data_IF_437894623614
#
_entry.id   IF_437894623614
#
_cell.length_a   1.000
_cell.length_b   1.000
_cell.length_c   1.000
_cell.angle_alpha   90.00
_cell.angle_beta   90.00
_cell.angle_gamma   90.00
#
_symmetry.space_group_name_H-M   'P 1'
#
loop_
_entity.id
_entity.type
_entity.pdbx_description
1 polymer ?
#
# COMPACT_ATOMS: atom_id res chain seq x y z
N UNK A 1 -20.33 -13.55 5.81
CA UNK A 1 -18.54 -14.29 4.42
C UNK A 1 -17.88 -13.66 5.54
N UNK A 2 -16.85 -13.95 5.31
CA UNK A 2 -15.57 -13.29 6.10
C UNK A 2 -15.03 -12.35 5.13
N UNK A 3 -14.57 -11.05 5.64
CA UNK A 3 -13.89 -9.90 5.05
C UNK A 3 -12.28 -10.06 4.74
N UNK A 4 -11.80 -10.02 3.44
CA UNK A 4 -10.70 -10.12 3.75
C UNK A 4 -9.86 -9.00 3.90
N UNK A 5 -9.57 -8.89 4.82
CA UNK A 5 -8.75 -7.40 5.68
C UNK A 5 -7.14 -7.78 5.38
N UNK A 6 -6.40 -6.79 4.16
CA UNK A 6 -5.49 -6.57 4.38
C UNK A 6 -4.44 -5.47 4.55
N UNK A 7 -3.48 -5.95 5.49
CA UNK A 7 -3.05 -4.36 5.74
C UNK A 7 -1.43 -4.38 5.12
N UNK A 8 -0.91 -3.50 4.39
CA UNK A 8 0.72 -3.88 3.71
C UNK A 8 1.19 -2.50 4.16
N UNK A 9 2.67 -2.29 4.53
CA UNK A 9 3.17 -1.41 4.28
C UNK A 9 4.20 -1.47 3.47
N UNK A 10 3.93 -0.12 2.49
CA UNK A 10 5.29 -0.03 1.57
C UNK A 10 6.45 0.70 2.48
N UNK A 11 7.59 0.08 1.96
CA UNK A 11 8.59 1.23 2.35
C UNK A 11 9.56 2.11 0.99
N UNK A 12 9.30 3.16 0.87
CA UNK A 12 9.75 3.93 0.44
C UNK A 12 11.36 4.25 -0.08
N UNK A 13 11.55 4.19 -1.43
CA UNK A 13 12.83 3.52 -2.11
C UNK A 13 13.74 4.93 -1.86
N UNK A 14 14.66 5.37 -3.18
CA UNK A 14 14.75 6.48 -3.49
C UNK A 14 13.70 7.45 -4.17
N UNK A 15 13.55 8.63 -4.68
CA UNK A 15 12.20 9.67 -4.85
C UNK A 15 11.90 9.52 -5.86
N UNK A 16 11.53 8.26 -6.31
CA UNK A 16 11.23 7.91 -7.48
C UNK A 16 9.24 7.82 -7.00
N UNK A 17 8.52 7.58 -7.80
CA UNK A 17 6.89 7.36 -7.28
C UNK A 17 6.70 6.36 -7.67
N UNK A 18 6.28 5.87 -6.21
CA UNK A 18 5.54 4.13 -5.91
C UNK A 18 4.31 3.81 -6.23
N UNK A 19 3.89 2.79 -6.98
CA UNK A 19 2.27 2.47 -7.03
C UNK A 19 1.79 2.03 -5.69
N UNK A 20 0.89 1.87 -4.88
CA UNK A 20 0.44 1.41 -3.64
C UNK A 20 -0.32 -0.28 -4.47
N UNK A 21 -0.37 -0.62 -5.90
CA UNK A 21 -0.71 -1.56 -6.50
C UNK A 21 -0.15 -2.03 -7.76
N UNK A 22 0.23 -2.95 -8.15
CA UNK A 22 1.29 -3.29 -9.38
C UNK A 22 -0.17 -3.51 -10.68
N UNK A 23 -1.05 -4.01 -10.00
CA UNK A 23 -2.42 -4.32 -10.94
C UNK A 23 -3.40 -3.74 -10.30
N UNK A 24 -4.41 -3.10 -11.57
CA UNK A 24 -6.16 -2.89 -10.96
C UNK A 24 -6.09 -3.19 -9.86
N UNK A 25 -6.94 -2.98 -8.44
CA UNK A 25 -7.27 -3.06 -7.23
C UNK A 25 -8.02 -2.20 -6.82
N UNK A 26 -9.49 -2.65 -6.82
CA UNK A 26 -10.48 -1.99 -6.38
C UNK A 26 -10.93 -2.69 -5.58
N UNK A 27 -10.94 -1.28 -4.00
CA UNK A 27 -10.92 -1.86 -2.68
C UNK A 27 -11.90 -0.35 -1.67
N UNK A 28 -11.76 -0.97 -0.39
CA UNK A 28 -12.40 0.26 0.23
C UNK A 28 -10.96 0.24 0.89
N UNK A 29 -10.25 1.11 1.04
CA UNK A 29 -8.91 1.29 1.78
C UNK A 29 -8.52 2.92 2.50
N UNK A 30 -7.70 2.50 3.42
CA UNK A 30 -7.24 3.58 4.39
C UNK A 30 -5.81 3.73 4.23
N UNK A 31 -5.10 4.71 3.30
CA UNK A 31 -4.10 4.88 3.27
C UNK A 31 -3.16 5.93 4.30
N UNK A 32 -2.21 5.30 5.18
CA UNK A 32 -1.76 6.51 6.22
C UNK A 32 0.04 6.08 5.36
N UNK A 33 0.03 7.51 5.96
CA UNK A 33 1.31 8.12 6.00
C UNK A 33 2.33 7.70 7.86
N UNK A 34 3.62 6.99 7.80
CA UNK A 34 4.09 6.34 8.99
C UNK A 34 4.31 7.56 9.95
N UNK A 35 3.49 7.01 11.13
CA UNK A 35 3.82 8.33 12.07
C UNK A 35 5.46 8.94 12.87
N UNK A 36 6.01 7.87 12.20
CA UNK A 36 7.63 7.67 12.45
C UNK A 36 8.28 8.36 10.91
N UNK A 37 7.52 8.47 10.47
CA UNK A 37 8.24 9.22 8.99
C UNK A 37 8.93 10.88 9.34
N UNK A 38 10.30 11.00 9.15
CA UNK A 38 11.10 12.29 9.95
C UNK A 38 10.58 14.02 9.40
N UNK A 39 9.38 13.49 8.08
CA UNK A 39 9.37 14.16 7.10
C UNK A 39 7.81 13.88 6.36
N UNK A 40 7.50 14.64 5.66
CA UNK A 40 6.08 14.61 4.50
C UNK A 40 6.67 13.64 3.37
N UNK A 41 5.61 13.21 3.08
CA UNK A 41 5.07 12.32 1.40
C UNK A 41 4.96 13.33 0.98
N UNK A 42 4.85 12.95 -0.48
CA UNK A 42 3.70 13.20 -1.29
C UNK A 42 2.84 12.01 -2.06
N UNK A 43 1.90 12.35 -2.33
CA UNK A 43 1.11 11.63 -2.49
C UNK A 43 0.03 11.89 -3.85
N UNK A 44 -0.04 11.49 -4.99
CA UNK A 44 -0.53 11.94 -6.00
C UNK A 44 -1.48 10.56 -6.57
N UNK A 45 -2.70 10.82 -7.00
CA UNK A 45 -3.82 9.84 -8.03
C UNK A 45 -3.57 10.34 -9.57
N UNK A 46 -3.18 9.09 -10.39
CA UNK A 46 -3.05 8.85 -11.65
C UNK A 46 -2.12 10.43 -12.20
N UNK A 47 -0.83 10.66 -11.72
CA UNK A 47 0.40 11.34 -12.05
C UNK A 47 -0.31 12.94 -11.99
N UNK A 48 -2.12 12.85 -11.38
CA UNK A 48 -1.94 14.53 -11.16
C UNK A 48 -1.63 15.46 -10.29
N UNK A 49 -2.32 15.91 -9.74
CA UNK A 49 -1.78 17.66 -8.24
C UNK A 49 -1.44 16.29 -7.22
N UNK A 50 -0.08 16.83 -6.69
CA UNK A 50 0.57 16.07 -5.75
C UNK A 50 0.27 16.89 -4.35
N UNK A 51 -0.01 16.30 -3.19
CA UNK A 51 -0.71 16.53 -2.28
C UNK A 51 0.93 16.16 -1.03
N UNK A 52 1.08 17.13 -0.39
CA UNK A 52 1.86 16.71 0.51
C UNK A 52 1.30 16.19 1.97
N UNK A 53 1.71 15.25 2.81
CA UNK A 53 1.33 14.44 3.77
C UNK A 53 1.98 14.75 4.81
N UNK A 54 1.48 15.18 6.07
CA UNK A 54 2.64 14.96 7.28
C UNK A 54 2.63 13.58 7.62
N UNK A 55 3.78 13.09 8.71
CA UNK A 55 3.59 11.90 9.30
C UNK A 55 2.27 11.58 10.01
N UNK A 56 1.63 10.41 9.64
CA UNK A 56 0.41 10.22 10.76
C UNK A 56 -0.83 10.46 9.60
N UNK A 57 -0.97 11.51 8.84
CA UNK A 57 -1.74 11.68 7.89
C UNK A 57 -2.65 10.44 7.37
N UNK A 58 -3.99 10.31 7.31
CA UNK A 58 -5.05 9.37 6.96
C UNK A 58 -5.80 9.49 6.41
N UNK A 59 -6.02 8.97 5.29
CA UNK A 59 -7.11 8.74 3.97
C UNK A 59 -7.88 7.70 3.64
N UNK A 60 -9.40 7.93 3.69
CA UNK A 60 -9.80 6.81 3.73
C UNK A 60 -10.42 6.84 2.39
N UNK A 61 -10.74 5.61 1.44
CA UNK A 61 -10.61 5.99 -0.13
C UNK A 61 -12.21 4.79 -0.27
N UNK A 62 -12.96 4.90 -0.59
CA UNK A 62 -14.24 3.98 -1.04
C UNK A 62 -14.35 3.57 -2.67
N UNK A 63 -14.04 2.67 -2.60
CA UNK A 63 -14.08 2.06 -4.19
C UNK A 63 -13.08 2.18 -5.01
N UNK A 64 -11.44 2.86 -4.74
CA UNK A 64 -10.63 3.03 -5.45
C UNK A 64 -9.58 2.34 -6.02
N UNK A 65 -9.23 2.25 -7.08
CA UNK A 65 -8.37 1.53 -7.88
C UNK A 65 -6.73 1.85 -6.85
N UNK A 66 -6.54 0.85 -6.18
CA UNK A 66 -4.76 1.50 -5.39
C UNK A 66 -3.91 1.74 -6.59
N UNK A 67 -3.76 0.73 -7.82
CA UNK A 67 -2.79 1.28 -9.07
C UNK A 67 -2.55 2.18 -9.28
N UNK A 68 -3.42 3.16 -8.94
CA UNK A 68 -3.91 4.76 -9.53
C UNK A 68 -3.21 5.56 -8.36
N UNK A 69 -3.19 5.16 -7.21
CA UNK A 69 -2.15 5.85 -6.25
C UNK A 69 -0.66 5.88 -6.51
N UNK A 70 0.10 6.63 -6.27
CA UNK A 70 0.86 6.88 -6.08
C UNK A 70 1.52 7.95 -5.24
N UNK A 71 2.96 6.93 -4.25
CA UNK A 71 3.20 7.44 -3.44
C UNK A 71 4.86 7.87 -3.68
N UNK A 72 5.55 8.94 -3.08
CA UNK A 72 6.73 9.01 -2.84
C UNK A 72 7.50 9.93 -1.50
N UNK A 73 8.48 9.86 -1.30
CA UNK A 73 9.11 10.00 0.30
C UNK A 73 10.48 10.09 0.03
N UNK A 74 11.12 10.63 0.90
CA UNK A 74 12.77 10.06 1.68
C UNK A 74 12.90 8.89 1.66
N UNK A 75 14.19 8.33 1.15
CA UNK A 75 14.72 7.11 1.52
C UNK A 75 14.35 6.44 3.27
N UNK A 76 13.58 4.83 3.18
CA UNK A 76 13.36 4.61 4.55
C UNK A 76 12.26 4.70 4.90
N UNK A 77 11.26 6.41 4.40
CA UNK A 77 9.72 6.36 4.80
C UNK A 77 8.74 5.43 4.60
N UNK A 78 7.64 5.21 5.39
CA UNK A 78 6.75 4.30 5.17
C UNK A 78 5.37 4.87 5.01
N UNK A 79 4.82 4.01 4.11
CA UNK A 79 2.62 4.09 3.82
C UNK A 79 2.64 2.81 4.30
N UNK A 80 1.61 2.55 5.48
CA UNK A 80 0.73 1.52 5.19
C UNK A 80 -0.36 1.84 4.59
N UNK A 81 -0.95 0.50 4.16
CA UNK A 81 -2.24 0.61 3.59
C UNK A 81 -2.98 -0.44 4.06
N UNK A 82 -5.03 0.10 4.29
CA UNK A 82 -4.72 -1.12 5.36
C UNK A 82 -6.35 -1.01 4.14
N UNK A 83 -6.71 -2.56 3.71
CA UNK A 83 -7.58 -2.34 3.03
C UNK A 83 -8.36 -3.47 3.21
N UNK A 84 -9.95 -3.29 3.15
CA UNK A 84 -11.04 -4.32 3.00
C UNK A 84 -11.34 -4.56 1.25
N UNK A 85 -11.75 -5.79 0.80
CA UNK A 85 -12.35 -6.15 -0.36
C UNK A 85 -13.69 -6.46 0.37
N UNK A 86 -14.80 -5.92 -0.11
CA UNK A 86 -15.86 -6.48 0.84
C UNK A 86 -16.22 -7.77 -0.18
N UNK A 87 -16.25 -9.13 0.66
CA UNK A 87 -16.55 -10.10 -0.29
C UNK A 87 -18.29 -9.68 -0.47
N UNK A 88 -18.55 -10.15 -1.94
CA UNK A 88 -20.33 -10.25 -1.96
C UNK A 88 -21.10 -9.81 -1.19
N UNK A 89 -21.64 -8.47 -0.97
CA UNK A 89 -22.36 -8.35 -0.08
C UNK A 89 -24.04 -7.98 -0.98
N UNK A 90 -24.87 -8.16 -0.73
CA UNK A 90 -26.22 -8.63 -1.62
C UNK A 90 -26.98 -7.47 -2.08
N UNK A 91 -26.22 -6.32 -2.31
CA UNK A 91 -27.01 -4.87 -3.03
C UNK A 91 -26.58 -4.92 -4.21
N UNK A 92 -25.83 -5.75 -5.05
CA UNK A 92 -25.86 -6.33 -6.28
C UNK A 92 -24.66 -5.08 -7.00
N UNK A 93 -24.10 -4.47 -6.39
CA UNK A 93 -22.92 -3.63 -7.44
C UNK A 93 -21.64 -4.02 -7.31
N UNK A 94 -21.41 -5.14 -7.91
CA UNK A 94 -20.22 -5.95 -8.25
C UNK A 94 -19.87 -6.05 -9.57
N UNK A 95 -18.99 -4.40 -9.68
CA UNK A 95 -18.05 -4.09 -10.82
C UNK A 95 -16.68 -4.26 -10.73
N UNK A 96 -16.57 -5.70 -10.31
CA UNK A 96 -14.93 -6.45 -10.32
C UNK A 96 -15.74 -6.99 -11.96
N UNK A 97 -15.34 -6.87 -12.92
CA UNK A 97 -15.96 -7.66 -14.23
C UNK A 97 -14.36 -8.41 -14.40
N UNK A 98 -14.84 -10.04 -13.94
CA UNK A 98 -13.67 -10.66 -14.00
C UNK A 98 -12.42 -11.16 -13.14
N UNK A 99 -12.32 -12.06 -12.03
CA UNK A 99 -11.56 -12.94 -12.12
C UNK A 99 -10.25 -12.07 -11.92
N UNK A 100 -9.55 -12.09 -10.87
CA UNK A 100 -8.22 -12.22 -10.33
C UNK A 100 -8.13 -12.45 -8.66
N UNK A 101 -7.75 -13.42 -8.68
CA UNK A 101 -7.27 -14.13 -7.55
C UNK A 101 -6.15 -13.60 -7.17
N UNK A 102 -5.72 -12.65 -6.72
CA UNK A 102 -4.92 -11.90 -6.28
C UNK A 102 -3.65 -12.88 -5.08
N UNK A 103 -3.48 -13.48 -5.59
CA UNK A 103 -2.27 -14.06 -4.56
C UNK A 103 -1.06 -12.99 -4.91
N UNK A 104 -0.62 -12.23 -3.97
CA UNK A 104 0.64 -11.28 -3.50
C UNK A 104 1.22 -11.80 -3.74
N UNK A 105 1.92 -12.45 -4.90
CA UNK A 105 3.42 -13.23 -4.76
C UNK A 105 4.59 -12.10 -4.11
N UNK A 106 5.10 -13.14 -3.35
CA UNK A 106 5.98 -13.04 -2.39
C UNK A 106 7.20 -11.96 -3.07
N UNK A 107 7.54 -10.79 -2.61
CA UNK A 107 8.80 -10.28 -3.07
C UNK A 107 9.73 -10.94 -2.50
N UNK A 108 10.72 -11.33 -3.66
CA UNK A 108 11.87 -12.51 -3.39
C UNK A 108 12.86 -11.64 -2.35
N UNK A 109 12.86 -12.46 -1.36
CA UNK A 109 14.30 -11.91 -0.61
C UNK A 109 15.80 -11.74 -1.12
N UNK A 110 15.83 -10.44 -1.31
CA UNK A 110 17.15 -10.66 -1.60
C UNK A 110 18.01 -11.33 -0.41
N UNK A 111 19.42 -11.99 -0.79
CA UNK A 111 19.94 -12.49 -0.57
C UNK A 111 21.00 -11.94 0.25
N UNK A 112 20.81 -11.16 1.14
CA UNK A 112 22.00 -11.12 2.40
C UNK A 112 22.78 -11.76 2.56
N UNK A 113 23.46 -12.20 1.92
CA UNK A 113 25.21 -12.62 2.21
C UNK A 113 25.34 -12.31 3.31
N UNK A 114 25.96 -12.81 4.72
CA UNK A 114 26.13 -11.85 5.86
C UNK A 114 26.16 -12.64 7.09
N UNK A 115 26.49 -13.72 7.28
CA UNK A 115 26.75 -14.67 8.31
C UNK A 115 27.11 -13.51 9.93
N UNK A 116 26.39 -13.64 10.38
CA UNK A 116 26.69 -12.65 11.88
C UNK A 116 25.98 -12.95 13.07
N UNK A 117 26.28 -14.44 13.53
CA UNK A 117 26.09 -14.74 14.75
C UNK A 117 25.86 -13.86 15.86
N UNK A 118 24.82 -14.12 16.29
CA UNK A 118 24.63 -13.05 18.05
C UNK A 118 24.70 -14.47 18.82
N UNK A 119 26.20 -14.77 19.68
CA UNK A 119 26.19 -16.03 20.82
C UNK A 119 25.77 -15.03 21.66
N UNK A 120 25.14 -16.04 22.65
CA UNK A 120 24.69 -15.42 23.99
C UNK A 120 25.67 -15.65 25.04
N UNK A 121 26.10 -15.05 25.55
CA UNK A 121 27.29 -14.88 26.62
C UNK A 121 27.45 -13.62 27.10
#
# INVERSE_FOLDING_TARGET
>A
MPANAVVKSFVLGLPTWTKLANSPTVVQATVIADPKNAGNISVRFRGGITTSWPPGAAVSFESVDLSEIEVRGAPNYKVLVAAYAPGTHPRGRSALHLGTKYVVEQAEAIPNEGEGEIGIG
#
